data_IF_565755711299
#
_entry.id   IF_565755711299
#
_cell.length_a   1.000
_cell.length_b   1.000
_cell.length_c   1.000
_cell.angle_alpha   90.00
_cell.angle_beta   90.00
_cell.angle_gamma   90.00
#
_symmetry.space_group_name_H-M   'P 1'
#
loop_
_entity.id
_entity.type
_entity.pdbx_description
1 polymer ?
#
# COMPACT_ATOMS: atom_id res chain seq x y z
N UNK A 1 20.12 -8.08 -7.58
CA UNK A 1 21.14 -8.20 -8.42
C UNK A 1 20.66 -8.55 -9.97
N UNK A 2 20.34 -7.47 -10.62
CA UNK A 2 21.37 -6.71 -11.25
C UNK A 2 20.82 -5.06 -11.91
N UNK A 3 20.98 -4.24 -11.59
CA UNK A 3 21.27 -2.44 -11.73
C UNK A 3 22.52 -2.89 -12.72
N UNK A 4 22.18 -3.02 -14.00
CA UNK A 4 22.77 -2.30 -15.42
C UNK A 4 22.63 -1.26 -15.46
N UNK A 5 23.27 -0.01 -14.72
CA UNK A 5 23.61 1.02 -15.04
C UNK A 5 24.38 0.61 -16.55
N UNK A 6 24.41 1.24 -17.61
CA UNK A 6 25.68 1.17 -18.73
C UNK A 6 26.59 2.34 -18.35
N UNK A 7 27.49 2.33 -17.82
CA UNK A 7 28.30 3.11 -17.10
C UNK A 7 29.25 3.73 -18.80
N UNK A 8 28.80 4.70 -18.57
CA UNK A 8 29.12 5.46 -19.90
C UNK A 8 30.53 5.27 -20.39
N UNK A 9 31.08 4.54 -20.57
CA UNK A 9 32.05 4.00 -21.61
C UNK A 9 32.76 5.16 -22.45
N UNK A 10 33.88 5.82 -22.24
CA UNK A 10 34.39 7.28 -23.10
C UNK A 10 33.84 7.13 -24.21
N UNK A 11 33.54 8.57 -25.00
CA UNK A 11 33.07 8.72 -26.04
C UNK A 11 33.65 8.46 -26.91
N UNK A 12 32.92 6.81 -27.71
CA UNK A 12 33.15 6.14 -28.54
C UNK A 12 32.41 6.10 -29.99
N UNK A 13 33.14 6.04 -31.04
CA UNK A 13 32.43 6.38 -31.96
C UNK A 13 31.37 4.98 -32.54
N UNK A 14 31.89 3.88 -31.70
CA UNK A 14 31.07 2.56 -31.89
C UNK A 14 29.50 2.65 -31.20
N UNK A 15 28.36 2.31 -32.48
CA UNK A 15 26.99 2.35 -31.64
C UNK A 15 26.51 0.83 -32.30
N UNK A 16 26.00 0.27 -31.20
CA UNK A 16 25.42 -1.55 -31.73
C UNK A 16 23.72 -0.78 -32.73
N UNK A 17 23.15 -2.05 -33.28
CA UNK A 17 22.47 -1.88 -34.41
C UNK A 17 20.78 -1.15 -33.52
N UNK A 18 20.64 -1.76 -32.02
CA UNK A 18 20.05 -1.76 -31.19
C UNK A 18 19.52 0.04 -31.03
N UNK A 19 21.19 1.25 -30.86
CA UNK A 19 21.24 2.52 -30.46
C UNK A 19 20.93 2.95 -31.87
N UNK A 20 20.44 2.38 -33.07
CA UNK A 20 19.96 2.91 -34.01
C UNK A 20 18.57 3.96 -33.78
N UNK A 21 18.57 4.98 -33.99
CA UNK A 21 17.40 6.31 -34.09
C UNK A 21 16.19 5.37 -34.20
N UNK A 22 15.19 4.62 -33.39
CA UNK A 22 13.66 4.05 -33.88
C UNK A 22 13.26 4.72 -32.50
N UNK A 23 11.52 4.72 -33.19
CA UNK A 23 10.71 5.06 -32.30
C UNK A 23 10.91 7.11 -32.21
N UNK A 24 11.22 7.84 -32.54
CA UNK A 24 11.74 9.39 -32.09
C UNK A 24 10.49 9.52 -32.14
N UNK A 25 9.38 9.73 -32.58
CA UNK A 25 8.28 10.65 -31.85
C UNK A 25 7.44 9.59 -31.29
N UNK A 26 7.43 10.15 -29.51
CA UNK A 26 6.30 9.74 -28.89
C UNK A 26 4.82 10.36 -29.21
N UNK A 27 3.47 9.05 -29.17
CA UNK A 27 2.38 9.57 -29.21
C UNK A 27 2.05 9.92 -28.00
N UNK A 28 1.05 11.15 -28.08
CA UNK A 28 0.35 11.56 -26.99
C UNK A 28 -1.04 10.67 -26.56
N UNK A 29 -1.61 10.97 -25.66
CA UNK A 29 -3.06 10.71 -25.10
C UNK A 29 -4.00 11.52 -26.30
N UNK A 30 -4.89 11.24 -26.96
CA UNK A 30 -5.68 12.46 -27.74
C UNK A 30 -7.17 12.26 -26.70
N UNK A 31 -7.67 13.31 -26.98
CA UNK A 31 -9.44 13.41 -26.21
C UNK A 31 -9.87 12.39 -26.51
N UNK A 32 -10.59 11.84 -25.18
CA UNK A 32 -11.45 10.19 -24.64
C UNK A 32 -10.50 9.36 -25.24
N UNK A 33 -9.18 9.13 -25.15
CA UNK A 33 -8.06 8.27 -24.45
C UNK A 33 -7.63 8.18 -23.20
N UNK A 34 -8.71 9.09 -22.17
CA UNK A 34 -8.11 9.22 -20.61
C UNK A 34 -6.90 10.01 -20.68
N UNK A 35 -7.23 10.87 -21.40
CA UNK A 35 -6.31 12.13 -21.14
C UNK A 35 -6.51 12.82 -19.29
N UNK A 36 -5.08 13.05 -18.92
CA UNK A 36 -4.79 13.76 -17.35
C UNK A 36 -5.81 14.91 -17.48
N UNK A 37 -6.17 15.30 -18.02
CA UNK A 37 -7.18 16.48 -18.04
C UNK A 37 -8.70 15.48 -17.79
N UNK A 38 -8.69 15.18 -18.84
CA UNK A 38 -10.19 14.38 -18.67
C UNK A 38 -10.02 13.07 -17.28
N UNK A 39 -9.39 12.85 -16.83
CA UNK A 39 -8.87 11.66 -15.34
C UNK A 39 -9.20 12.97 -14.05
N UNK A 40 -8.82 14.41 -14.09
CA UNK A 40 -9.01 15.03 -12.74
C UNK A 40 -10.11 15.66 -13.03
N UNK A 41 -11.01 15.63 -14.04
CA UNK A 41 -12.96 16.15 -13.67
C UNK A 41 -13.45 15.15 -13.41
N UNK A 42 -13.24 13.43 -13.14
CA UNK A 42 -13.97 12.59 -13.09
C UNK A 42 -14.01 12.44 -11.55
N UNK A 43 -14.74 11.90 -11.22
CA UNK A 43 -14.70 11.54 -9.83
C UNK A 43 -14.73 9.64 -9.49
N UNK A 44 -13.50 9.34 -9.99
CA UNK A 44 -13.21 7.68 -10.13
C UNK A 44 -13.47 6.89 -9.05
N UNK A 45 -13.66 7.32 -7.68
CA UNK A 45 -14.55 6.95 -6.94
C UNK A 45 -15.83 6.21 -6.91
N UNK A 46 -16.68 7.41 -7.42
CA UNK A 46 -17.92 7.12 -7.60
C UNK A 46 -18.51 6.30 -8.82
N UNK A 47 -17.44 6.25 -9.93
CA UNK A 47 -17.35 5.41 -11.11
C UNK A 47 -17.33 3.93 -10.94
N UNK A 48 -15.60 3.71 -10.07
CA UNK A 48 -15.71 2.33 -9.53
C UNK A 48 -16.64 2.17 -8.66
N UNK A 49 -17.38 2.12 -7.41
CA UNK A 49 -18.40 1.87 -6.94
C UNK A 49 -19.86 1.27 -7.72
N UNK A 50 -20.03 1.99 -8.86
CA UNK A 50 -21.11 1.84 -10.01
C UNK A 50 -20.86 1.00 -10.65
N UNK A 51 -19.58 1.05 -11.31
CA UNK A 51 -18.85 -0.25 -11.74
C UNK A 51 -18.85 -2.15 -10.78
N UNK A 52 -18.68 -1.68 -9.69
CA UNK A 52 -18.57 -2.62 -8.49
C UNK A 52 -20.11 -3.06 -8.36
N UNK A 53 -21.06 -2.20 -8.16
CA UNK A 53 -22.65 -2.56 -8.18
C UNK A 53 -23.22 -2.98 -9.48
N UNK A 54 -23.04 -2.92 -10.72
CA UNK A 54 -23.18 -3.51 -11.86
C UNK A 54 -22.73 -4.68 -12.33
N UNK A 55 -21.51 -5.05 -11.85
CA UNK A 55 -20.48 -6.06 -11.98
C UNK A 55 -21.33 -7.38 -10.79
N UNK A 56 -21.81 -7.27 -9.48
CA UNK A 56 -22.06 -7.73 -8.40
C UNK A 56 -23.51 -7.86 -8.69
N UNK A 57 -24.55 -6.92 -9.24
CA UNK A 57 -25.78 -7.46 -9.73
C UNK A 57 -25.66 -8.39 -10.34
N UNK A 58 -24.88 -7.89 -11.50
CA UNK A 58 -24.83 -9.26 -12.99
C UNK A 58 -24.31 -10.68 -12.17
N UNK A 59 -23.56 -10.66 -11.34
CA UNK A 59 -23.08 -12.15 -10.73
C UNK A 59 -24.53 -12.60 -9.97
N UNK A 60 -24.98 -11.90 -9.00
CA UNK A 60 -26.09 -12.20 -8.60
C UNK A 60 -27.17 -12.89 -9.32
N UNK A 61 -27.47 -11.81 -10.54
CA UNK A 61 -28.41 -12.16 -11.25
C UNK A 61 -28.23 -13.17 -12.14
N UNK A 62 -27.14 -13.87 -12.39
CA UNK A 62 -26.37 -14.83 -12.86
C UNK A 62 -26.31 -16.26 -12.14
N UNK A 63 -25.96 -15.73 -10.57
CA UNK A 63 -26.06 -16.60 -9.37
C UNK A 63 -27.54 -17.28 -8.82
N UNK A 64 -28.94 -16.24 -9.09
CA UNK A 64 -29.90 -16.56 -9.31
C UNK A 64 -30.20 -17.85 -10.10
N UNK A 65 -29.80 -17.92 -11.13
CA UNK A 65 -29.81 -19.28 -11.84
C UNK A 65 -29.11 -20.13 -11.71
N UNK A 66 -28.20 -20.20 -10.39
CA UNK A 66 -26.81 -21.28 -10.64
C UNK A 66 -26.34 -20.77 -9.11
N UNK A 67 -26.72 -21.18 -7.86
CA UNK A 67 -26.25 -21.37 -6.45
C UNK A 67 -26.77 -20.04 -5.69
N UNK A 68 -27.70 -19.60 -5.20
CA UNK A 68 -27.75 -19.14 -3.61
C UNK A 68 -26.13 -19.31 -2.74
N UNK A 69 -25.76 -18.88 -1.92
CA UNK A 69 -25.14 -19.20 -0.65
C UNK A 69 -23.91 -18.95 -0.65
N UNK A 70 -23.30 -17.90 -1.64
CA UNK A 70 -21.71 -17.29 -1.23
C UNK A 70 -21.60 -15.70 -1.07
N UNK A 71 -21.70 -15.41 0.04
CA UNK A 71 -20.73 -15.80 1.28
C UNK A 71 -19.40 -15.51 0.97
N UNK A 72 -19.20 -14.37 1.70
CA UNK A 72 -17.92 -13.90 1.99
C UNK A 72 -16.41 -14.37 1.46
N UNK A 73 -16.06 -15.56 2.44
CA UNK A 73 -15.48 -16.96 2.21
C UNK A 73 -15.24 -17.12 0.67
N UNK A 74 -16.34 -17.25 0.14
CA UNK A 74 -15.58 -17.45 -1.95
C UNK A 74 -14.49 -16.25 -2.20
N UNK A 75 -14.73 -14.73 -2.05
CA UNK A 75 -13.61 -14.06 -2.25
C UNK A 75 -12.76 -13.98 -1.42
N UNK A 76 -12.26 -14.32 -0.42
CA UNK A 76 -10.88 -14.55 0.41
C UNK A 76 -10.64 -15.78 -0.26
N UNK A 77 -11.34 -17.29 -0.34
CA UNK A 77 -10.84 -18.22 -0.88
C UNK A 77 -10.07 -17.96 -2.48
N UNK A 78 -10.88 -17.25 -3.03
CA UNK A 78 -10.59 -16.98 -4.70
C UNK A 78 -9.36 -16.34 -4.56
N UNK A 79 -9.28 -15.25 -4.13
CA UNK A 79 -8.00 -14.47 -4.13
C UNK A 79 -6.70 -15.24 -3.44
N UNK A 80 -7.63 -15.72 -2.28
CA UNK A 80 -6.04 -17.09 -1.90
C UNK A 80 -5.30 -17.67 -2.57
N UNK A 81 -6.50 -18.03 -3.63
CA UNK A 81 -5.96 -19.31 -4.14
C UNK A 81 -4.81 -18.26 -5.28
N UNK A 82 -5.31 -17.52 -6.40
CA UNK A 82 -4.97 -16.79 -7.15
C UNK A 82 -3.56 -16.27 -6.70
N UNK A 83 -3.48 -15.83 -5.21
CA UNK A 83 -1.84 -15.97 -4.99
C UNK A 83 -0.99 -16.68 -4.68
N UNK A 84 -1.90 -18.02 -4.18
CA UNK A 84 -1.04 -19.14 -4.61
C UNK A 84 -0.57 -19.78 -5.60
N UNK A 85 -1.47 -19.71 -6.73
CA UNK A 85 -1.30 -20.03 -8.05
C UNK A 85 -0.30 -18.78 -8.84
N UNK A 86 -0.05 -17.75 -8.56
CA UNK A 86 0.85 -16.33 -8.82
C UNK A 86 2.19 -17.22 -8.08
N UNK A 87 2.49 -17.25 -6.80
CA UNK A 87 3.72 -17.52 -6.26
C UNK A 87 3.87 -19.28 -6.88
N UNK A 88 3.16 -20.02 -7.02
CA UNK A 88 3.71 -21.19 -7.73
C UNK A 88 4.45 -20.63 -9.17
N UNK A 89 3.97 -19.90 -9.89
CA UNK A 89 4.52 -19.62 -10.92
C UNK A 89 5.52 -18.88 -11.52
N UNK A 90 5.78 -18.06 -9.98
CA UNK A 90 7.33 -17.94 -9.60
C UNK A 90 8.18 -18.83 -8.87
N UNK A 91 7.67 -19.91 -8.66
CA UNK A 91 9.15 -21.10 -8.11
C UNK A 91 8.77 -22.08 -9.16
N UNK A 92 9.96 -22.20 -9.78
CA UNK A 92 10.59 -23.56 -10.49
C UNK A 92 10.51 -24.69 -9.47
N UNK A 93 9.64 -25.60 -9.53
CA UNK A 93 9.91 -27.04 -9.39
C UNK A 93 10.12 -27.20 -8.08
N UNK A 94 8.59 -27.58 -7.21
CA UNK A 94 8.38 -29.46 -6.92
C UNK A 94 6.78 -29.33 -7.18
N UNK A 95 6.34 -30.43 -7.41
CA UNK A 95 4.91 -30.78 -7.61
C UNK A 95 4.83 -32.11 -6.59
N UNK A 96 4.03 -31.72 -5.16
CA UNK A 96 3.53 -32.72 -4.58
C UNK A 96 2.26 -32.66 -3.93
N UNK A 97 1.58 -33.67 -4.88
CA UNK A 97 -0.04 -33.37 -4.83
C UNK A 97 -0.73 -34.44 -3.53
N UNK A 98 -2.02 -33.57 -3.14
CA UNK A 98 -2.55 -34.26 -1.50
C UNK A 98 -2.65 -33.97 -0.45
N UNK A 99 -3.51 -33.58 0.24
CA UNK A 99 -4.86 -34.72 1.09
C UNK A 99 -5.32 -33.30 1.13
N UNK A 100 -6.62 -32.87 0.93
CA UNK A 100 -7.35 -32.47 1.73
C UNK A 100 -8.27 -33.31 2.85
N UNK A 101 -8.07 -32.48 3.98
CA UNK A 101 -8.62 -33.22 5.06
C UNK A 101 -9.26 -32.17 5.69
N UNK A 102 -10.69 -32.56 5.81
CA UNK A 102 -12.11 -32.25 6.65
C UNK A 102 -12.47 -33.08 7.56
N UNK A 103 -12.22 -32.06 8.71
CA UNK A 103 -12.73 -32.94 10.28
C UNK A 103 -13.25 -32.25 11.15
N UNK A 104 -14.24 -32.20 11.38
CA UNK A 104 -14.87 -30.71 12.24
C UNK A 104 -14.33 -30.61 13.47
N UNK A 105 -14.11 -29.83 14.00
CA UNK A 105 -14.50 -29.17 15.68
C UNK A 105 -14.66 -27.64 15.99
N UNK A 106 -15.81 -27.08 15.69
CA UNK A 106 -16.06 -25.73 15.77
C UNK A 106 -16.55 -24.97 16.79
N UNK A 107 -15.83 -25.12 18.65
CA UNK A 107 -16.08 -24.72 19.93
C UNK A 107 -14.45 -24.84 20.20
N UNK A 108 -13.55 -24.68 20.19
CA UNK A 108 -12.11 -24.63 20.74
C UNK A 108 -11.64 -23.21 20.32
N UNK A 109 -12.19 -23.10 18.62
CA UNK A 109 -11.91 -21.78 17.80
C UNK A 109 -12.06 -20.52 18.26
N UNK A 110 -13.11 -20.65 19.07
CA UNK A 110 -13.97 -19.11 19.52
C UNK A 110 -13.52 -18.92 20.67
N UNK A 111 -13.03 -19.97 21.54
CA UNK A 111 -12.39 -19.55 22.88
C UNK A 111 -10.83 -19.26 22.83
N UNK A 112 -10.21 -19.25 22.00
CA UNK A 112 -9.06 -19.27 21.52
C UNK A 112 -9.16 -17.59 20.42
N UNK A 113 -10.03 -17.16 20.07
CA UNK A 113 -10.06 -15.82 19.19
C UNK A 113 -10.56 -14.72 20.45
N UNK A 114 -11.15 -15.08 21.40
CA UNK A 114 -11.86 -14.08 22.28
C UNK A 114 -10.23 -13.95 22.89
N UNK A 115 -9.46 -15.50 23.59
CA UNK A 115 -8.36 -14.92 24.18
C UNK A 115 -7.29 -14.03 23.28
N UNK A 116 -7.02 -14.31 21.99
CA UNK A 116 -6.41 -13.32 21.19
C UNK A 116 -6.94 -12.05 21.14
N UNK A 117 -8.07 -11.78 21.11
CA UNK A 117 -8.81 -10.66 21.38
C UNK A 117 -8.06 -9.67 22.31
N UNK A 118 -8.41 -10.23 24.05
CA UNK A 118 -8.46 -9.64 25.18
C UNK A 118 -6.33 -9.43 24.94
N UNK A 119 -5.77 -10.16 24.26
CA UNK A 119 -4.52 -10.16 24.36
C UNK A 119 -3.96 -8.58 23.55
N UNK A 120 -4.61 -8.61 22.10
CA UNK A 120 -4.57 -7.68 21.08
C UNK A 120 -4.77 -5.92 22.11
N UNK A 121 -5.93 -6.38 22.30
CA UNK A 121 -6.37 -4.88 23.47
C UNK A 121 -5.31 -4.74 24.46
N UNK A 122 -5.16 -5.42 25.11
CA UNK A 122 -3.96 -5.14 26.61
C UNK A 122 -2.92 -4.29 25.78
N UNK A 123 -1.93 -5.40 24.66
CA UNK A 123 -0.85 -4.55 24.20
C UNK A 123 -1.57 -3.00 23.20
N UNK A 124 -2.45 -2.86 22.96
CA UNK A 124 -2.47 -1.58 22.21
C UNK A 124 -2.91 -0.87 23.25
N UNK A 125 -3.51 -1.11 24.31
CA UNK A 125 -3.29 -0.14 25.58
C UNK A 125 -2.15 0.42 25.91
N UNK A 126 -1.36 -0.47 26.36
CA UNK A 126 -0.11 -0.40 26.85
C UNK A 126 0.65 0.29 25.49
N UNK A 127 0.54 0.43 24.27
CA UNK A 127 1.69 0.66 23.03
C UNK A 127 0.77 2.51 22.78
N UNK A 128 -0.30 2.52 23.26
CA UNK A 128 -0.69 3.63 23.10
C UNK A 128 -0.30 4.65 23.93
N UNK A 129 -0.40 4.38 25.40
CA UNK A 129 0.42 5.09 26.60
C UNK A 129 1.68 5.33 26.31
N UNK A 130 2.68 4.49 25.73
CA UNK A 130 4.19 4.60 25.59
C UNK A 130 4.05 5.69 24.53
N UNK A 131 3.20 5.51 23.81
CA UNK A 131 3.62 6.48 22.16
C UNK A 131 3.09 8.02 22.65
N UNK A 132 1.94 8.25 23.56
CA UNK A 132 1.34 9.51 24.28
C UNK A 132 2.78 9.81 25.25
N UNK A 133 2.87 9.29 26.26
CA UNK A 133 4.38 9.45 27.09
C UNK A 133 5.50 10.10 26.28
N UNK A 134 5.75 9.26 24.81
CA UNK A 134 6.58 9.57 24.04
C UNK A 134 6.77 10.89 23.43
N UNK A 135 5.46 11.23 22.99
CA UNK A 135 4.98 12.51 22.03
C UNK A 135 5.06 13.42 23.13
N UNK A 136 4.34 13.37 24.53
CA UNK A 136 4.85 14.46 25.89
C UNK A 136 6.03 14.62 25.75
N UNK A 137 6.74 13.53 25.65
CA UNK A 137 8.26 14.17 25.98
C UNK A 137 8.98 15.09 24.96
N UNK A 138 8.58 14.38 23.81
CA UNK A 138 9.11 15.19 22.37
C UNK A 138 8.67 16.15 22.34
N UNK A 139 7.58 16.90 22.67
CA UNK A 139 6.72 18.04 22.65
C UNK A 139 7.51 18.93 24.07
N UNK A 140 7.30 18.29 24.77
CA UNK A 140 8.40 19.40 25.62
C UNK A 140 9.61 19.54 25.87
N UNK A 141 10.45 18.50 25.10
CA UNK A 141 11.58 18.87 24.20
C UNK A 141 12.13 20.14 23.38
N UNK A 142 10.52 20.15 22.85
CA UNK A 142 10.41 20.59 21.45
C UNK A 142 9.87 22.29 21.84
N UNK A 143 9.04 22.47 23.29
CA UNK A 143 8.81 23.75 23.81
C UNK A 143 10.39 24.46 24.01
N UNK A 144 10.83 23.62 25.09
CA UNK A 144 12.39 24.04 26.04
C UNK A 144 13.29 24.07 24.77
N UNK A 145 13.24 23.51 23.49
CA UNK A 145 14.25 23.97 22.89
C UNK A 145 13.75 25.49 22.18
N UNK A 146 12.62 25.56 21.79
CA UNK A 146 12.04 26.72 21.16
C UNK A 146 12.27 27.94 22.27
N UNK A 147 11.71 28.02 23.67
CA UNK A 147 12.37 28.87 24.43
C UNK A 147 13.18 29.40 24.52
N UNK A 148 14.66 27.99 24.37
CA UNK A 148 15.96 28.37 24.23
C UNK A 148 16.57 29.29 23.16
N UNK A 149 16.31 29.05 21.80
CA UNK A 149 16.11 29.70 20.90
C UNK A 149 15.76 30.95 20.68
N UNK A 150 14.53 31.32 21.48
CA UNK A 150 13.91 32.69 21.57
C UNK A 150 14.31 33.61 22.57
N UNK A 151 14.60 33.02 23.22
CA UNK A 151 15.84 33.89 24.61
C UNK A 151 17.09 33.83 24.03
N UNK A 152 17.79 32.95 23.68
CA UNK A 152 19.23 33.39 22.78
C UNK A 152 18.60 34.33 21.42
N UNK A 153 17.83 34.62 20.71
CA UNK A 153 17.43 35.94 20.07
C UNK A 153 17.55 37.04 20.73
N UNK A 154 16.66 36.99 21.28
CA UNK A 154 16.18 38.22 22.43
C UNK A 154 17.22 38.78 22.91
N UNK A 155 17.94 37.48 23.79
CA UNK A 155 19.68 38.47 24.47
C UNK A 155 20.75 38.84 23.11
N UNK A 156 20.62 38.56 21.68
CA UNK A 156 21.24 38.69 20.32
C UNK A 156 20.80 40.41 20.71
N UNK A 157 19.21 40.56 20.23
CA UNK A 157 18.91 41.30 19.53
C UNK A 157 18.80 42.47 20.90
N UNK A 158 19.16 42.75 22.02
CA UNK A 158 19.43 43.40 23.28
C UNK A 158 20.83 43.73 23.26
N UNK A 159 21.68 42.97 23.30
CA UNK A 159 22.71 42.92 22.74
C UNK A 159 23.30 43.91 21.50
N UNK A 160 22.41 44.11 20.66
CA UNK A 160 22.75 44.99 19.58
C UNK A 160 22.40 46.22 19.48
N UNK A 161 21.58 46.76 20.18
CA UNK A 161 20.75 47.60 20.88
C UNK A 161 21.57 48.39 21.78
N UNK A 162 22.14 47.90 22.29
CA UNK A 162 22.94 48.97 23.73
C UNK A 162 24.21 49.17 22.62
N UNK A 163 24.65 48.59 21.30
CA UNK A 163 25.99 48.98 20.72
C UNK A 163 26.07 50.50 19.89
N UNK A 164 24.58 50.62 19.61
CA UNK A 164 24.49 52.05 18.74
C UNK A 164 24.91 52.94 19.57
#
# INVERSE_FOLDING_TARGET
PTLTCYDSKAPTLQYSSRDLAAHTKLKFRQTGQLTKEELENIDLKEELLKAEREHFEKIQGEQLHEAGAVGENQYTETRHQLLLETAALDKDDITVNSVFSDEEEEEDDTAALLLELEKIKKEHAEKKERIELKKMESAERGLSHFYFLNTTIYIIVVSMSEKD
#
